data_IF_733661027185
#
_entry.id   IF_733661027185
#
_cell.length_a   1.000
_cell.length_b   1.000
_cell.length_c   1.000
_cell.angle_alpha   90.00
_cell.angle_beta   90.00
_cell.angle_gamma   90.00
#
_symmetry.space_group_name_H-M   'P 1'
#
loop_
_entity.id
_entity.type
_entity.pdbx_description
1 polymer ?
#
# COMPACT_ATOMS: atom_id res chain seq x y z
N UNK A 1 12.69 -8.55 20.64
CA UNK A 1 11.93 -8.48 19.46
C UNK A 1 11.71 -7.32 19.01
N UNK A 2 12.17 -7.20 18.16
CA UNK A 2 12.05 -5.78 17.25
C UNK A 2 10.48 -5.30 17.10
N UNK A 3 10.53 -4.38 18.13
CA UNK A 3 9.22 -3.36 18.05
C UNK A 3 8.83 -2.96 15.99
N UNK A 4 8.39 -3.21 15.36
CA UNK A 4 8.09 -2.68 13.64
C UNK A 4 6.92 -1.97 14.11
N UNK A 5 7.44 -0.59 14.24
CA UNK A 5 6.00 0.52 14.25
C UNK A 5 5.27 0.15 13.07
N UNK A 6 4.00 0.33 13.36
CA UNK A 6 2.81 -0.02 12.36
C UNK A 6 2.81 0.90 10.93
N UNK A 7 3.48 1.76 11.62
CA UNK A 7 3.84 2.75 10.64
C UNK A 7 4.77 2.28 9.38
N UNK A 8 5.67 1.62 9.91
CA UNK A 8 6.73 1.37 8.78
C UNK A 8 6.26 -0.12 8.34
N UNK A 9 5.30 -0.63 8.89
CA UNK A 9 4.82 -1.91 7.83
C UNK A 9 4.28 -1.40 7.06
N UNK A 10 3.48 -0.27 7.22
CA UNK A 10 2.84 0.68 5.99
C UNK A 10 3.90 0.90 5.34
N UNK A 11 5.17 1.68 5.46
CA UNK A 11 5.30 2.03 4.11
C UNK A 11 6.41 1.03 3.46
N UNK A 12 6.68 -0.22 4.02
CA UNK A 12 7.05 -1.38 3.46
C UNK A 12 6.35 -1.66 2.21
N UNK A 13 4.94 -1.86 2.98
CA UNK A 13 4.06 -2.38 1.97
C UNK A 13 3.76 -1.34 0.99
N UNK A 14 3.40 -0.36 0.89
CA UNK A 14 3.58 0.66 0.08
C UNK A 14 5.00 0.49 -0.91
N UNK A 15 5.25 0.51 -0.56
CA UNK A 15 6.86 0.35 -0.98
C UNK A 15 6.83 -0.90 -1.96
N UNK A 16 6.20 -1.70 -1.61
CA UNK A 16 5.88 -3.24 -2.68
C UNK A 16 5.09 -3.53 -3.52
N UNK A 17 3.90 -2.83 -3.08
CA UNK A 17 3.02 -2.78 -4.14
C UNK A 17 3.43 -1.65 -5.11
N UNK A 18 3.97 -0.65 -5.13
CA UNK A 18 4.66 0.37 -6.29
C UNK A 18 5.18 -0.29 -6.80
N UNK A 19 6.37 -1.04 -6.41
CA UNK A 19 7.45 -2.07 -7.06
C UNK A 19 6.68 -2.95 -7.95
N UNK A 20 6.07 -3.79 -7.45
CA UNK A 20 5.26 -4.52 -8.56
C UNK A 20 4.20 -3.61 -9.88
N UNK A 21 3.63 -2.57 -9.14
CA UNK A 21 2.85 -1.37 -10.41
C UNK A 21 3.69 -1.07 -11.10
N UNK A 22 5.43 -0.62 -10.57
CA UNK A 22 5.99 -0.07 -11.62
C UNK A 22 6.21 -0.99 -13.00
N UNK A 23 6.59 -2.51 -12.61
CA UNK A 23 7.03 -3.42 -13.19
C UNK A 23 6.00 -3.62 -14.18
N UNK A 24 4.62 -3.75 -13.59
CA UNK A 24 3.63 -3.92 -14.88
C UNK A 24 3.60 -2.80 -15.43
N UNK A 25 3.34 -1.83 -15.66
CA UNK A 25 4.15 -0.93 -16.46
C UNK A 25 5.13 -0.65 -17.37
N UNK A 26 6.27 -1.23 -16.90
CA UNK A 26 7.44 -1.00 -17.14
C UNK A 26 7.39 -2.33 -18.53
N UNK A 27 7.11 -3.10 -18.06
CA UNK A 27 6.25 -4.74 -19.10
C UNK A 27 5.30 -3.97 -20.12
N UNK A 28 4.59 -3.63 -19.68
CA UNK A 28 3.54 -2.62 -20.75
C UNK A 28 4.65 -1.91 -22.06
N UNK A 29 5.29 -0.81 -21.13
CA UNK A 29 6.26 0.03 -21.98
C UNK A 29 6.76 -0.75 -23.47
N UNK A 30 7.67 -2.12 -22.73
CA UNK A 30 8.46 -2.54 -23.60
C UNK A 30 7.31 -3.39 -24.91
N UNK A 31 6.35 -3.19 -24.71
CA UNK A 31 5.38 -4.20 -25.83
C UNK A 31 4.69 -5.39 -25.67
N UNK A 32 4.79 -5.58 -24.20
CA UNK A 32 3.93 -6.95 -23.42
C UNK A 32 2.87 -6.40 -23.38
N UNK A 33 1.84 -7.35 -24.19
CA UNK A 33 -0.01 -7.34 -23.60
C UNK A 33 0.26 -7.76 -22.15
N UNK A 34 -0.24 -6.94 -21.42
CA UNK A 34 -0.90 -7.70 -20.29
C UNK A 34 -2.46 -7.11 -20.01
N UNK A 35 -3.05 -8.32 -20.70
CA UNK A 35 -4.71 -7.97 -20.35
C UNK A 35 -5.75 -7.38 -19.16
N UNK A 36 -4.98 -8.00 -18.49
CA UNK A 36 -5.47 -7.57 -16.75
C UNK A 36 -4.52 -6.36 -16.38
N UNK A 37 -3.49 -5.88 -16.85
CA UNK A 37 -3.01 -4.82 -15.85
C UNK A 37 -3.61 -3.83 -15.81
N UNK A 38 -5.29 -3.00 -15.92
CA UNK A 38 -5.59 -2.05 -15.39
C UNK A 38 -6.36 -2.94 -14.23
N UNK A 39 -6.85 -3.74 -14.49
CA UNK A 39 -7.58 -4.85 -13.18
C UNK A 39 -6.30 -4.93 -12.19
N UNK A 40 -5.63 -5.37 -12.29
CA UNK A 40 -4.41 -5.67 -11.12
C UNK A 40 -3.57 -4.26 -10.45
N UNK A 41 -3.41 -2.94 -11.43
CA UNK A 41 -3.44 -1.61 -10.56
C UNK A 41 -4.29 -1.30 -9.87
N UNK A 42 -5.54 -1.33 -10.33
CA UNK A 42 -6.96 -1.15 -9.69
C UNK A 42 -6.90 -1.74 -8.51
N UNK A 43 -6.86 -2.89 -8.43
CA UNK A 43 -6.89 -3.45 -6.97
C UNK A 43 -5.98 -3.94 -6.04
N UNK A 44 -4.36 -2.86 -6.22
CA UNK A 44 -3.39 -2.48 -6.24
C UNK A 44 -3.81 -1.44 -5.35
N UNK A 45 -3.90 -0.03 -5.58
CA UNK A 45 -4.30 0.58 -5.46
C UNK A 45 -5.29 0.93 -4.36
N UNK A 46 -6.40 -0.04 -4.67
CA UNK A 46 -7.67 -0.19 -3.22
C UNK A 46 -7.25 -0.75 -2.20
N UNK A 47 -6.15 -1.95 -2.19
CA UNK A 47 -5.70 -2.37 -1.07
C UNK A 47 -4.63 -1.03 -0.51
N UNK A 48 -3.93 -0.51 -1.05
CA UNK A 48 -3.23 0.86 -0.89
C UNK A 48 -3.94 1.63 0.25
N UNK A 49 -5.46 1.78 -0.03
CA UNK A 49 -6.82 2.78 0.17
C UNK A 49 -7.01 2.22 1.71
N UNK A 50 -7.00 1.20 1.34
CA UNK A 50 -8.04 0.45 2.60
C UNK A 50 -6.86 0.07 3.83
N UNK A 51 -5.55 0.08 3.02
CA UNK A 51 -4.62 -0.40 4.68
C UNK A 51 -4.13 1.39 5.27
N UNK A 52 -3.81 2.08 3.93
CA UNK A 52 -4.11 3.26 4.49
C UNK A 52 -5.15 4.02 5.36
N UNK A 53 -5.92 3.78 5.17
CA UNK A 53 -7.42 3.99 5.89
C UNK A 53 -7.64 3.36 7.51
N UNK A 54 -7.35 2.20 7.67
CA UNK A 54 -6.45 1.67 9.01
C UNK A 54 -6.27 1.73 9.73
N UNK A 55 -4.67 2.30 9.28
CA UNK A 55 -3.51 2.84 9.92
C UNK A 55 -3.47 4.03 10.11
N UNK A 56 -4.26 5.31 9.37
CA UNK A 56 -4.73 6.47 9.87
C UNK A 56 -6.09 6.49 11.16
N UNK A 57 -6.42 5.59 10.85
CA UNK A 57 -8.19 5.45 11.86
C UNK A 57 -7.26 5.20 13.44
N UNK A 58 -6.28 3.93 12.92
CA UNK A 58 -5.82 3.11 14.56
C UNK A 58 -4.82 4.58 14.97
N UNK A 59 -3.99 5.07 14.47
CA UNK A 59 -3.09 6.30 14.78
C UNK A 59 -3.85 7.21 15.30
N UNK A 60 -4.93 8.39 14.94
CA UNK A 60 -6.55 8.77 15.85
C UNK A 60 -6.48 8.42 17.09
N UNK A 61 -7.03 6.90 16.88
CA UNK A 61 -7.50 6.00 18.26
C UNK A 61 -6.83 6.55 19.22
N UNK A 62 -5.52 5.98 19.02
CA UNK A 62 -4.24 6.01 19.86
C UNK A 62 -4.08 7.43 20.68
N UNK A 63 -3.75 8.86 19.45
CA UNK A 63 -3.93 10.16 19.82
C UNK A 63 -4.67 10.56 20.77
N UNK A 64 -6.11 10.28 20.59
CA UNK A 64 -7.18 10.47 21.68
C UNK A 64 -7.30 9.54 22.57
N UNK A 65 -7.15 8.67 22.98
CA UNK A 65 -6.77 7.90 23.80
C UNK A 65 -5.95 8.08 25.07
N UNK A 66 -5.21 8.88 24.68
CA UNK A 66 -4.00 9.53 25.71
C UNK A 66 -4.32 10.92 25.93
N UNK A 67 -5.38 11.53 25.69
CA UNK A 67 -6.08 12.71 26.39
C UNK A 67 -6.78 12.72 27.74
N UNK A 68 -6.91 11.28 28.59
CA UNK A 68 -7.95 11.12 29.59
C UNK A 68 -6.51 10.74 30.72
#
# INVERSE_FOLDING_TARGET
>A
MVHIDSFDLFFLFMGVCMIIGAVIVGLMTLGYEIVFAPVLLFIIAMVIAMVAIVVILKGYAVQTGKGE
#
